data_IF_991330732594
#
_entry.id   IF_991330732594
#
_cell.length_a   1.000
_cell.length_b   1.000
_cell.length_c   1.000
_cell.angle_alpha   90.00
_cell.angle_beta   90.00
_cell.angle_gamma   90.00
#
_symmetry.space_group_name_H-M   'P 1'
#
loop_
_entity.id
_entity.type
_entity.pdbx_description
1 polymer ?
#
# COMPACT_ATOMS: atom_id res chain seq x y z
N UNK A 1 5.75 -8.22 -14.21
CA UNK A 1 4.91 -8.66 -15.15
C UNK A 1 3.63 -8.00 -15.20
N UNK A 2 3.48 -6.82 -16.14
CA UNK A 2 2.24 -5.96 -16.05
C UNK A 2 1.27 -6.49 -16.59
N UNK A 3 -0.18 -6.32 -15.82
CA UNK A 3 -1.35 -7.18 -15.81
C UNK A 3 -2.58 -5.76 -16.22
N UNK A 4 -3.17 -6.42 -17.09
CA UNK A 4 -4.51 -5.31 -17.77
C UNK A 4 -5.07 -5.02 -16.36
N UNK A 5 -5.21 -5.64 -15.47
CA UNK A 5 -5.82 -5.01 -14.29
C UNK A 5 -4.97 -3.94 -13.18
N UNK A 6 -3.72 -4.24 -13.45
CA UNK A 6 -3.26 -2.99 -12.89
C UNK A 6 -2.79 -1.97 -13.41
N UNK A 7 -2.98 -1.67 -14.51
CA UNK A 7 -3.64 -0.74 -15.31
C UNK A 7 -4.29 0.41 -15.11
N UNK A 8 -6.27 -0.59 -14.95
CA UNK A 8 -6.79 -0.11 -14.78
C UNK A 8 -7.05 0.56 -13.17
N UNK A 9 -6.67 -0.37 -11.94
CA UNK A 9 -6.54 0.17 -10.87
C UNK A 9 -5.54 1.30 -10.59
N UNK A 10 -4.45 1.44 -11.53
CA UNK A 10 -3.79 2.38 -10.94
C UNK A 10 -4.58 3.95 -11.98
N UNK A 11 -5.13 3.83 -12.69
CA UNK A 11 -6.01 4.58 -13.37
C UNK A 11 -7.03 5.20 -12.59
N UNK A 12 -7.83 4.06 -12.04
CA UNK A 12 -8.65 4.56 -11.13
C UNK A 12 -8.21 5.36 -10.19
N UNK A 13 -6.98 4.88 -9.47
CA UNK A 13 -6.73 5.38 -7.79
C UNK A 13 -6.02 6.88 -8.67
N UNK A 14 -5.73 7.26 -9.86
CA UNK A 14 -5.19 8.30 -10.06
C UNK A 14 -6.09 8.72 -10.34
N UNK A 15 -7.60 8.66 -10.98
CA UNK A 15 -8.72 9.63 -11.27
C UNK A 15 -9.53 9.96 -9.64
N UNK A 16 -9.53 9.16 -8.66
CA UNK A 16 -9.84 9.26 -7.74
C UNK A 16 -9.13 10.13 -6.93
N UNK A 17 -7.25 10.49 -6.61
CA UNK A 17 -6.61 11.38 -6.12
C UNK A 17 -7.12 12.74 -6.90
N UNK A 18 -7.58 12.96 -8.23
CA UNK A 18 -7.80 14.54 -8.53
C UNK A 18 -9.23 14.84 -8.76
N UNK A 19 -10.09 13.81 -7.16
CA UNK A 19 -11.78 13.70 -7.42
C UNK A 19 -12.68 13.69 -8.81
N UNK A 20 -11.51 12.99 -9.03
CA UNK A 20 -12.91 12.41 -10.84
C UNK A 20 -13.39 11.27 -10.26
N UNK A 21 -14.81 11.19 -9.93
CA UNK A 21 -15.50 9.90 -9.49
C UNK A 21 -15.90 9.47 -11.16
N UNK A 22 -16.44 10.04 -12.13
CA UNK A 22 -16.53 9.13 -13.05
C UNK A 22 -15.66 8.55 -14.00
N UNK A 23 -14.30 8.92 -13.92
CA UNK A 23 -13.46 7.86 -14.28
C UNK A 23 -12.94 7.17 -13.52
N UNK A 24 -12.86 7.37 -12.39
CA UNK A 24 -12.83 6.06 -10.91
C UNK A 24 -13.48 5.07 -11.61
N UNK A 25 -15.40 5.55 -11.51
CA UNK A 25 -16.15 4.78 -11.75
C UNK A 25 -15.38 3.58 -12.71
N UNK A 26 -15.33 4.37 -14.34
CA UNK A 26 -15.14 3.84 -15.52
C UNK A 26 -13.83 2.82 -15.33
N UNK A 27 -12.87 3.14 -14.86
CA UNK A 27 -11.19 2.30 -14.72
C UNK A 27 -11.76 1.03 -13.73
N UNK A 28 -12.88 1.35 -12.41
CA UNK A 28 -12.88 0.21 -11.17
C UNK A 28 -14.33 -0.47 -11.51
N UNK A 29 -15.01 -0.33 -12.80
CA UNK A 29 -16.06 -0.97 -12.85
C UNK A 29 -15.51 -2.80 -13.32
N UNK A 30 -14.30 -2.72 -14.38
CA UNK A 30 -14.05 -4.02 -14.92
C UNK A 30 -13.80 -5.33 -14.07
N UNK A 31 -12.75 -4.50 -13.01
CA UNK A 31 -12.45 -4.94 -11.74
C UNK A 31 -13.37 -5.12 -10.59
N UNK A 32 -14.20 -4.42 -10.48
CA UNK A 32 -15.44 -4.59 -9.03
C UNK A 32 -16.27 -5.44 -9.56
N UNK A 33 -16.70 -6.03 -11.01
CA UNK A 33 -17.46 -6.56 -11.15
C UNK A 33 -17.25 -8.48 -11.06
N UNK A 34 -16.00 -8.26 -10.92
CA UNK A 34 -15.21 -9.59 -10.55
C UNK A 34 -15.56 -10.26 -9.24
N UNK A 35 -16.00 -9.26 -8.32
CA UNK A 35 -16.08 -9.43 -7.08
C UNK A 35 -17.75 -9.76 -6.91
N UNK A 36 -19.02 -9.56 -8.08
CA UNK A 36 -20.27 -10.55 -8.31
C UNK A 36 -21.03 -9.05 -7.88
N UNK A 37 -20.41 -7.76 -7.45
CA UNK A 37 -20.92 -6.66 -6.80
C UNK A 37 -21.39 -5.67 -7.96
N UNK A 38 -22.06 -4.60 -8.13
CA UNK A 38 -22.53 -3.76 -9.25
C UNK A 38 -22.07 -2.65 -8.47
N UNK A 39 -21.37 -2.07 -9.36
CA UNK A 39 -20.18 -0.25 -8.93
C UNK A 39 -21.26 0.44 -8.94
N UNK A 40 -22.24 0.58 -9.95
CA UNK A 40 -23.41 1.80 -10.46
C UNK A 40 -24.50 1.29 -9.21
N UNK A 41 -24.28 0.35 -8.18
CA UNK A 41 -25.27 0.53 -7.12
C UNK A 41 -24.76 1.08 -5.96
N UNK A 42 -23.25 1.79 -5.93
CA UNK A 42 -22.56 2.20 -4.72
C UNK A 42 -22.21 3.81 -4.96
N UNK A 43 -22.75 4.64 -3.87
CA UNK A 43 -23.02 5.56 -4.15
C UNK A 43 -21.63 7.00 -4.24
N UNK A 44 -22.03 8.01 -4.61
CA UNK A 44 -20.55 8.34 -5.19
C UNK A 44 -19.81 8.74 -3.97
N UNK A 45 -20.45 9.52 -2.84
CA UNK A 45 -19.86 9.26 -1.64
C UNK A 45 -18.90 8.21 -1.30
N UNK A 46 -19.28 7.26 -1.07
CA UNK A 46 -18.50 5.85 -1.20
C UNK A 46 -17.60 5.51 -2.10
N UNK A 47 -17.40 6.26 -3.44
CA UNK A 47 -16.13 6.10 -4.18
C UNK A 47 -15.34 6.88 -3.97
N UNK A 48 -14.46 6.36 -3.28
CA UNK A 48 -12.83 6.68 -2.49
C UNK A 48 -11.93 5.97 -2.65
N UNK A 49 -11.00 6.60 -2.27
CA UNK A 49 -9.65 6.26 -2.14
C UNK A 49 -9.72 4.49 -1.62
N UNK A 50 -10.19 4.46 -0.22
CA UNK A 50 -10.29 3.33 0.15
C UNK A 50 -10.75 2.15 -0.43
N UNK A 51 -12.18 2.60 -1.11
CA UNK A 51 -12.62 1.71 -2.36
C UNK A 51 -11.71 1.00 -3.39
N UNK A 52 -10.81 1.72 -3.85
CA UNK A 52 -9.76 1.33 -5.10
C UNK A 52 -8.73 0.37 -4.47
N UNK A 53 -8.11 1.01 -2.95
CA UNK A 53 -7.06 0.20 -2.32
C UNK A 53 -7.59 -0.97 -1.48
N UNK A 54 -8.94 -1.18 -1.75
CA UNK A 54 -9.80 -2.42 -1.19
C UNK A 54 -9.54 -3.91 -2.66
N UNK A 55 -10.01 -2.71 -3.47
CA UNK A 55 -9.64 -3.65 -4.70
C UNK A 55 -8.56 -4.50 -5.27
N UNK A 56 -7.26 -2.81 -5.14
CA UNK A 56 -6.01 -3.63 -5.43
C UNK A 56 -5.51 -4.44 -4.45
N UNK A 57 -6.07 -4.81 -3.22
CA UNK A 57 -5.64 -5.28 -2.30
C UNK A 57 -6.53 -7.04 -2.22
N UNK A 58 -7.19 -7.47 -3.24
CA UNK A 58 -8.41 -8.25 -3.14
C UNK A 58 -7.74 -9.23 -4.59
N UNK A 59 -7.33 -8.28 -5.84
CA UNK A 59 -6.74 -8.21 -7.24
C UNK A 59 -5.02 -8.80 -6.93
N UNK A 60 -4.58 -8.46 -6.07
CA UNK A 60 -3.22 -8.59 -5.80
C UNK A 60 -2.56 -9.31 -4.74
N UNK A 61 -3.81 -9.97 -4.03
CA UNK A 61 -3.62 -10.82 -3.19
C UNK A 61 -2.39 -11.78 -2.96
N UNK A 62 -1.43 -11.88 -2.47
CA UNK A 62 -0.46 -12.63 -1.89
C UNK A 62 1.02 -12.16 -2.75
N UNK A 63 0.86 -10.81 -3.41
CA UNK A 63 1.84 -10.47 -4.35
C UNK A 63 2.59 -9.81 -3.49
N UNK A 64 2.36 -9.57 -2.51
CA UNK A 64 3.13 -8.54 -1.68
C UNK A 64 2.63 -6.56 -1.87
N UNK A 65 1.87 -6.42 -2.90
CA UNK A 65 1.78 -4.72 -3.03
C UNK A 65 1.06 -4.33 -2.09
N UNK A 66 -0.10 -4.85 -0.85
CA UNK A 66 -0.51 -4.50 -0.14
C UNK A 66 -0.11 -3.27 0.70
N UNK A 67 1.22 -3.89 1.48
CA UNK A 67 2.32 -2.91 1.88
C UNK A 67 2.61 -1.31 1.70
N UNK A 68 3.16 -1.41 -0.03
CA UNK A 68 3.49 -0.21 -0.73
C UNK A 68 2.57 0.36 -0.57
N UNK A 69 0.98 -0.31 -1.21
CA UNK A 69 -0.33 0.91 -1.61
C UNK A 69 -0.75 1.49 -0.35
N UNK A 70 -0.52 0.73 1.02
CA UNK A 70 -1.08 1.32 2.28
C UNK A 70 0.44 2.30 2.52
N UNK A 71 1.45 2.71 2.46
CA UNK A 71 2.22 3.47 2.48
C UNK A 71 2.33 4.62 1.84
N UNK A 72 2.33 4.46 0.77
CA UNK A 72 2.58 5.52 -0.52
C UNK A 72 1.11 6.49 -0.41
N UNK A 73 0.58 6.09 0.14
CA UNK A 73 -0.91 6.39 0.76
C UNK A 73 -1.05 7.12 1.97
N UNK A 74 -0.11 7.66 2.51
CA UNK A 74 0.04 7.56 4.12
C UNK A 74 -0.83 6.84 5.13
N UNK A 75 -1.62 5.50 4.38
CA UNK A 75 -2.17 4.68 5.33
C UNK A 75 -1.48 3.67 6.08
N UNK A 76 -2.14 3.37 7.68
CA UNK A 76 -1.53 2.97 8.56
C UNK A 76 -1.37 1.11 7.87
N UNK A 77 -0.21 0.46 8.32
CA UNK A 77 -0.36 -0.65 8.05
C UNK A 77 -0.52 -1.47 9.48
N UNK A 78 -2.02 -1.95 9.32
CA UNK A 78 -2.36 -3.26 10.37
C UNK A 78 -2.28 -4.38 10.46
N UNK A 79 -1.70 -4.73 11.10
CA UNK A 79 -1.40 -6.51 11.35
C UNK A 79 -2.72 -6.89 11.91
N UNK A 80 -3.60 -7.68 11.17
CA UNK A 80 -4.80 -8.21 12.14
C UNK A 80 -4.69 -10.00 12.68
N UNK A 81 -3.83 -10.57 12.10
CA UNK A 81 -3.01 -11.70 12.00
C UNK A 81 -1.65 -12.08 12.81
N UNK A 82 -1.47 -11.98 13.80
CA UNK A 82 -0.28 -11.90 14.51
C UNK A 82 0.50 -12.62 15.45
N UNK A 83 1.36 -13.20 15.62
CA UNK A 83 1.75 -14.22 16.13
C UNK A 83 2.45 -13.53 17.78
N UNK A 84 1.98 -14.08 18.83
CA UNK A 84 2.61 -13.14 19.88
C UNK A 84 3.88 -12.41 19.85
N UNK A 85 4.77 -13.05 19.77
CA UNK A 85 6.27 -13.08 19.06
C UNK A 85 6.52 -11.44 18.48
N UNK A 86 5.60 -10.97 17.86
CA UNK A 86 5.58 -9.52 16.74
C UNK A 86 5.77 -8.79 18.06
N UNK A 87 6.57 -7.45 18.22
CA UNK A 87 6.46 -6.37 19.13
C UNK A 87 5.20 -5.49 18.67
N UNK A 88 4.73 -4.92 19.51
CA UNK A 88 3.38 -4.08 19.21
C UNK A 88 3.55 -3.03 18.68
N UNK A 89 5.06 -2.26 18.60
CA UNK A 89 5.04 -1.05 17.69
C UNK A 89 5.17 -1.78 16.27
N UNK A 90 4.76 -3.01 15.76
CA UNK A 90 5.21 -3.55 14.43
C UNK A 90 3.93 -4.49 14.51
N UNK A 91 2.67 -4.27 14.87
CA UNK A 91 1.19 -4.41 14.88
C UNK A 91 0.62 -3.57 14.02
N UNK A 92 0.84 -2.28 14.62
CA UNK A 92 0.24 -1.02 13.57
C UNK A 92 1.46 0.17 13.68
N UNK A 93 1.60 0.70 11.99
CA UNK A 93 2.75 1.23 11.97
C UNK A 93 2.03 2.05 10.57
N UNK A 94 2.97 3.48 10.07
CA UNK A 94 2.49 4.17 9.22
C UNK A 94 4.02 4.48 8.42
N UNK A 95 4.12 5.18 7.49
CA UNK A 95 5.76 5.68 6.78
C UNK A 95 6.87 6.31 7.92
N UNK A 96 6.35 6.39 9.35
CA UNK A 96 7.39 7.20 9.81
C UNK A 96 8.08 6.10 10.56
N UNK A 97 7.63 4.40 10.79
CA UNK A 97 8.22 3.96 11.32
C UNK A 97 9.48 3.36 10.90
N UNK A 98 10.93 3.62 11.40
CA UNK A 98 12.23 3.35 10.54
C UNK A 98 12.19 2.35 9.85
N UNK A 99 11.99 1.01 10.41
CA UNK A 99 12.24 -0.15 10.07
C UNK A 99 11.53 -0.36 8.65
N UNK A 100 10.70 0.55 8.01
CA UNK A 100 10.15 0.74 7.09
C UNK A 100 11.63 0.75 5.44
N UNK A 101 12.47 1.28 6.17
CA UNK A 101 13.59 1.94 5.58
C UNK A 101 14.74 0.92 6.25
N UNK A 102 15.10 -0.10 5.48
CA UNK A 102 16.58 -1.20 5.97
C UNK A 102 17.69 -0.28 6.44
N UNK A 103 18.38 -1.23 7.12
CA UNK A 103 19.68 -0.27 7.26
C UNK A 103 20.43 -0.80 6.67
N UNK A 104 21.48 0.44 6.92
CA UNK A 104 23.02 0.17 5.87
C UNK A 104 23.42 -1.05 6.59
N UNK A 105 24.12 -2.05 5.66
CA UNK A 105 24.88 -2.90 6.38
C UNK A 105 26.20 -3.10 7.13
N UNK A 106 26.50 -3.18 7.95
CA UNK A 106 27.53 -3.27 9.12
C UNK A 106 28.72 -3.16 8.30
N UNK A 107 28.90 -3.86 7.18
CA UNK A 107 30.53 -4.16 6.65
C UNK A 107 30.41 -2.86 5.55
N UNK A 108 29.42 -2.38 4.63
CA UNK A 108 29.07 -1.18 4.26
C UNK A 108 29.73 0.10 5.64
N UNK A 109 29.19 0.22 6.50
CA UNK A 109 29.81 1.42 7.45
C UNK A 109 31.50 0.66 7.85
N UNK A 110 31.52 -0.41 7.88
CA UNK A 110 32.77 -0.18 8.35
C UNK A 110 34.13 0.07 7.15
N UNK A 111 33.45 0.15 6.04
CA UNK A 111 34.62 0.30 5.38
C UNK A 111 34.62 1.39 4.19
N UNK A 112 33.64 2.21 4.27
CA UNK A 112 32.92 3.73 4.29
C UNK A 112 33.05 4.61 5.23
N UNK A 113 34.28 5.06 5.99
CA UNK A 113 34.02 5.95 6.53
C UNK A 113 32.85 7.41 6.52
N UNK A 114 32.75 7.63 5.43
CA UNK A 114 31.53 8.51 5.05
C UNK A 114 30.36 7.82 4.80
N UNK A 115 30.22 7.02 5.05
CA UNK A 115 28.81 6.90 5.61
C UNK A 115 27.70 6.24 6.40
N UNK A 116 26.30 7.37 6.53
CA UNK A 116 25.35 6.94 7.22
C UNK A 116 25.03 6.56 7.61
N UNK A 117 24.28 5.98 8.59
CA UNK A 117 23.23 5.17 9.04
C UNK A 117 21.97 5.62 8.56
N UNK A 118 20.87 4.67 8.36
CA UNK A 118 19.53 5.08 8.21
C UNK A 118 18.94 5.82 10.41
N UNK A 119 18.30 6.95 9.75
CA UNK A 119 17.90 7.17 11.66
C UNK A 119 17.42 6.02 11.95
N UNK A 120 17.25 6.69 13.81
CA UNK A 120 16.94 5.12 14.33
C UNK A 120 18.05 3.88 14.69
N UNK A 121 18.41 3.57 13.78
CA UNK A 121 19.02 2.27 13.48
C UNK A 121 20.65 2.71 14.71
N UNK A 122 20.98 2.17 15.57
CA UNK A 122 22.17 2.07 16.47
C UNK A 122 23.14 1.25 15.82
N UNK A 123 24.90 1.41 16.15
CA UNK A 123 25.48 0.91 15.48
C UNK A 123 25.92 0.00 16.62
N UNK A 124 25.61 -1.68 16.57
CA UNK A 124 25.98 -2.68 17.11
C UNK A 124 27.28 -3.08 16.93
#
# INVERSE_FOLDING_TARGET
VFRLSELYLNAAEAAIKRNDIPNTRKYLKPIYVRTGKDLDAVADEDINLDLVLEQRRIEFWGEGQRFFDLLRNNKKVIREDYLSEVPNEAVEFDWSYYKIVLPVPNHEMEYNENMVQNPEYELH
#
